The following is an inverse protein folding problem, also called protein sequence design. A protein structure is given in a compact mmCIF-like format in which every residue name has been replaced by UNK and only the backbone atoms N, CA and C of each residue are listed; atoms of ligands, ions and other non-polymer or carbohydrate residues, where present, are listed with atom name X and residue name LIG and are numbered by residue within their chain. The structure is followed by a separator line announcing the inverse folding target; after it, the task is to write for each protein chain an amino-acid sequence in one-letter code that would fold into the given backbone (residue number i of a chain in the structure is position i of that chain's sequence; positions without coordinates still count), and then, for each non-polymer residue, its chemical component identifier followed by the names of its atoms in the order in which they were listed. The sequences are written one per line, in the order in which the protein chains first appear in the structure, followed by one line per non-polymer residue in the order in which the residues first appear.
data_IF_853576751204
#
_entry.id   IF_853576751204
#
_cell.length_a   1.000
_cell.length_b   1.000
_cell.length_c   1.000
_cell.angle_alpha   90.00
_cell.angle_beta   90.00
_cell.angle_gamma   90.00
#
_symmetry.space_group_name_H-M   'P 1'
#
loop_
_entity.id
_entity.type
_entity.pdbx_description
1 polymer ?
#
# COMPACT_ATOMS: atom_id res chain seq x y z
N UNK A 1 0.07 -18.03 -32.60
CA UNK A 1 0.64 -18.52 -31.16
C UNK A 1 1.18 -17.44 -30.53
N UNK A 2 1.75 -16.60 -30.87
CA UNK A 2 2.58 -16.10 -30.26
C UNK A 2 2.51 -14.83 -29.73
N UNK A 3 0.81 -14.12 -29.54
CA UNK A 3 0.37 -13.46 -28.50
C UNK A 3 -0.23 -13.43 -27.38
N UNK A 4 -0.63 -14.63 -26.61
CA UNK A 4 -0.64 -14.95 -25.43
C UNK A 4 0.63 -15.19 -24.54
N UNK A 5 1.79 -15.53 -25.14
CA UNK A 5 3.19 -16.12 -24.68
C UNK A 5 3.57 -14.55 -23.84
N UNK A 6 3.50 -13.80 -24.68
CA UNK A 6 4.04 -12.25 -24.48
C UNK A 6 3.26 -11.86 -23.22
N UNK A 7 1.46 -11.69 -22.93
CA UNK A 7 1.02 -11.47 -22.37
C UNK A 7 1.39 -11.63 -20.77
N UNK A 8 1.36 -12.99 -20.58
CA UNK A 8 2.31 -13.93 -18.92
C UNK A 8 3.56 -13.34 -18.76
N UNK A 9 4.41 -13.72 -19.66
CA UNK A 9 5.80 -12.71 -19.06
C UNK A 9 6.11 -11.45 -18.95
N UNK A 10 5.15 -10.70 -19.15
CA UNK A 10 5.37 -9.26 -18.79
C UNK A 10 4.53 -9.04 -17.67
N UNK A 11 3.41 -9.79 -17.13
CA UNK A 11 2.46 -9.83 -16.13
C UNK A 11 3.67 -10.32 -14.73
N UNK A 12 4.50 -11.32 -15.18
CA UNK A 12 5.53 -11.86 -14.24
C UNK A 12 6.78 -11.21 -14.40
N UNK A 13 6.77 -10.16 -14.66
CA UNK A 13 8.00 -9.10 -14.57
C UNK A 13 7.51 -8.30 -14.10
N UNK A 14 5.70 -7.30 -13.65
CA UNK A 14 5.77 -6.75 -13.12
C UNK A 14 5.78 -6.84 -12.04
N UNK A 15 5.38 -8.39 -11.66
CA UNK A 15 5.10 -8.90 -10.28
C UNK A 15 6.56 -9.11 -9.53
N UNK A 16 7.85 -9.39 -10.25
CA UNK A 16 9.00 -9.62 -9.82
C UNK A 16 8.93 -8.12 -9.73
N UNK A 17 9.07 -7.39 -10.57
CA UNK A 17 9.38 -6.11 -10.04
C UNK A 17 8.62 -4.69 -9.52
N UNK A 18 7.34 -5.46 -8.64
CA UNK A 18 7.07 -4.91 -7.70
C UNK A 18 7.32 -5.57 -6.46
N UNK A 19 7.62 -6.73 -6.31
CA UNK A 19 8.20 -7.33 -5.06
C UNK A 19 9.74 -6.50 -4.81
N UNK A 20 10.65 -6.53 -5.79
CA UNK A 20 11.75 -5.95 -5.55
C UNK A 20 11.52 -4.32 -5.58
N UNK A 21 10.87 -3.26 -5.89
CA UNK A 21 10.64 -2.23 -5.41
C UNK A 21 10.18 -2.33 -3.87
N UNK A 22 9.60 -3.50 -3.65
CA UNK A 22 9.37 -3.03 -2.10
C UNK A 22 10.11 -3.31 -0.90
N UNK A 23 11.18 -4.16 -1.39
CA UNK A 23 12.44 -4.40 -0.60
C UNK A 23 13.12 -2.99 -0.54
N UNK A 24 13.42 -2.10 -1.32
CA UNK A 24 13.88 -0.87 -1.26
C UNK A 24 12.82 0.24 -0.73
N UNK A 25 11.81 0.11 -1.43
CA UNK A 25 11.02 1.57 -0.80
C UNK A 25 9.93 1.09 0.38
N UNK A 26 9.84 0.04 0.75
CA UNK A 26 8.95 -0.01 2.06
C UNK A 26 9.70 -0.54 3.04
N UNK A 27 9.70 -0.11 4.34
CA UNK A 27 9.83 -0.49 6.10
C UNK A 27 9.43 -1.83 6.22
N UNK A 28 10.20 -2.87 7.24
CA UNK A 28 10.01 -4.31 7.11
C UNK A 28 8.49 -4.65 6.80
N UNK A 29 7.84 -4.24 8.22
CA UNK A 29 6.43 -3.79 8.56
C UNK A 29 5.25 -4.19 7.17
N UNK A 30 5.96 -2.70 6.80
CA UNK A 30 4.70 -2.20 5.60
C UNK A 30 5.01 -3.27 4.46
N UNK A 31 6.54 -3.82 4.50
CA UNK A 31 6.53 -4.95 2.99
C UNK A 31 6.35 -5.87 3.17
N UNK A 32 6.23 -6.53 4.53
CA UNK A 32 5.11 -7.68 4.85
C UNK A 32 3.94 -8.10 4.56
N UNK A 33 3.11 -6.23 4.79
CA UNK A 33 1.79 -6.66 4.56
C UNK A 33 1.42 -6.46 2.52
N UNK A 34 2.19 -5.50 2.32
CA UNK A 34 2.06 -5.70 0.85
C UNK A 34 2.58 -6.53 -0.07
N UNK A 35 3.60 -7.25 0.49
CA UNK A 35 3.71 -9.04 -0.40
C UNK A 35 3.09 -9.89 -0.32
N UNK A 36 2.00 -9.79 1.06
CA UNK A 36 0.73 -10.85 0.98
C UNK A 36 -0.07 -10.46 -0.30
N UNK A 37 -0.32 -9.05 0.00
CA UNK A 37 -1.23 -8.45 -0.77
C UNK A 37 -1.20 -8.53 -2.54
N UNK A 38 -0.22 -8.14 -2.83
CA UNK A 38 0.27 -8.51 -4.60
C UNK A 38 0.40 -9.62 -4.86
N UNK A 39 0.56 -10.72 -3.83
CA UNK A 39 0.38 -12.36 -4.34
C UNK A 39 -0.63 -13.14 -4.16
N UNK A 40 -2.00 -12.20 -3.36
CA UNK A 40 -3.27 -12.38 -3.29
C UNK A 40 -4.14 -11.83 -4.71
N UNK A 41 -3.78 -10.76 -4.94
CA UNK A 41 -4.11 -10.06 -5.97
C UNK A 41 -3.61 -10.69 -7.34
N UNK A 42 -2.45 -10.90 -7.88
CA UNK A 42 -1.70 -10.69 -8.72
C UNK A 42 -2.52 -12.68 -8.71
N UNK A 43 -2.82 -13.62 -8.05
CA UNK A 43 -3.57 -15.10 -7.85
C UNK A 43 -4.56 -15.15 -8.15
N UNK A 44 -5.35 -13.61 -7.77
CA UNK A 44 -7.02 -13.61 -8.11
C UNK A 44 -7.12 -13.18 -9.44
N UNK A 45 -6.56 -12.58 -9.84
CA UNK A 45 -6.35 -12.25 -11.40
C UNK A 45 -6.24 -12.79 -12.65
N UNK A 46 -5.77 -14.16 -12.17
CA UNK A 46 -5.34 -15.18 -13.15
C UNK A 46 -6.33 -15.46 -14.03
N UNK A 47 -7.96 -15.51 -13.76
CA UNK A 47 -8.99 -16.00 -14.71
C UNK A 47 -9.78 -14.65 -14.99
N UNK A 48 -9.11 -13.35 -14.58
CA UNK A 48 -9.74 -12.19 -14.91
C UNK A 48 -9.94 -12.06 -16.66
N UNK A 49 -10.84 -11.68 -17.14
CA UNK A 49 -11.18 -10.94 -18.55
C UNK A 49 -10.05 -9.92 -19.58
N UNK A 50 -10.23 -9.96 -20.77
CA UNK A 50 -8.81 -9.27 -21.15
C UNK A 50 -8.89 -7.81 -20.51
N UNK A 51 -10.50 -7.47 -20.57
CA UNK A 51 -10.52 -6.20 -19.98
C UNK A 51 -10.05 -5.29 -18.62
N UNK A 52 -10.00 -5.94 -18.04
CA UNK A 52 -10.16 -5.82 -16.37
C UNK A 52 -8.50 -6.56 -16.31
N UNK A 53 -7.70 -7.58 -17.51
CA UNK A 53 -6.45 -7.53 -17.57
C UNK A 53 -5.56 -6.17 -17.50
N UNK A 54 -6.37 -5.44 -18.69
CA UNK A 54 -5.84 -4.39 -18.68
C UNK A 54 -5.81 -3.48 -17.61
N UNK A 55 -6.99 -3.13 -17.16
CA UNK A 55 -6.73 -2.35 -16.21
C UNK A 55 -6.12 -2.78 -14.68
N UNK A 56 -5.61 -3.85 -14.80
CA UNK A 56 -4.85 -4.31 -13.88
C UNK A 56 -3.31 -3.79 -14.08
N UNK A 57 -2.99 -4.28 -15.20
CA UNK A 57 -1.46 -3.86 -15.80
C UNK A 57 -1.28 -2.38 -15.78
N UNK A 58 -2.54 -1.54 -16.22
CA UNK A 58 -2.22 -0.26 -16.00
C UNK A 58 -2.52 0.38 -14.81
N UNK A 59 -3.01 0.16 -13.43
CA UNK A 59 -3.11 0.34 -12.27
C UNK A 59 -1.56 -0.07 -11.53
N UNK A 60 -0.96 -1.31 -11.49
CA UNK A 60 -0.06 -2.05 -11.20
C UNK A 60 1.17 -1.49 -11.63
N UNK A 61 1.71 -1.02 -12.84
CA UNK A 61 2.47 -0.12 -13.58
C UNK A 61 2.39 1.36 -12.73
N UNK A 62 1.49 1.78 -12.95
CA UNK A 62 1.16 3.52 -11.76
C UNK A 62 1.72 3.21 -10.60
N UNK A 63 1.38 2.06 -9.61
CA UNK A 63 2.14 1.97 -8.34
C UNK A 63 3.28 1.41 -8.16
N UNK A 64 3.85 0.21 -9.20
CA UNK A 64 5.22 0.75 -9.49
C UNK A 64 6.09 2.20 -9.77
N UNK A 65 5.22 2.80 -9.98
CA UNK A 65 6.02 4.15 -10.93
C UNK A 65 5.72 5.05 -9.61
N UNK A 66 5.21 4.54 -8.89
CA UNK A 66 4.86 5.48 -7.21
C UNK A 66 5.70 5.00 -6.38
N UNK A 67 6.18 3.55 -6.19
CA UNK A 67 7.02 2.99 -5.47
C UNK A 67 8.58 3.21 -5.88
N UNK A 68 9.29 3.61 -7.54
CA UNK A 68 10.04 3.56 -7.44
C UNK A 68 10.55 5.32 -7.07
N UNK A 69 9.38 6.33 -7.35
CA UNK A 69 9.25 7.62 -7.12
C UNK A 69 9.39 8.41 -5.67
N UNK A 70 8.82 7.82 -4.76
CA UNK A 70 8.40 7.65 -3.38
C UNK A 70 9.83 7.67 -2.37
N UNK A 71 11.01 7.11 -2.89
CA UNK A 71 12.05 7.35 -1.60
C UNK A 71 12.06 6.60 -0.66
N UNK A 72 11.32 5.98 -0.51
CA UNK A 72 11.41 4.81 1.08
C UNK A 72 10.39 5.47 1.94
N UNK A 73 9.77 7.06 1.47
CA UNK A 73 8.82 7.44 2.35
C UNK A 73 7.40 6.50 2.33
N UNK A 74 6.65 6.14 3.28
CA UNK A 74 5.55 5.58 3.41
C UNK A 74 4.58 6.62 3.17
N UNK A 75 3.72 6.81 1.96
CA UNK A 75 2.36 7.96 2.42
C UNK A 75 3.44 9.41 1.61
N UNK A 76 2.20 10.21 1.64
CA UNK A 76 2.51 12.06 0.88
C UNK A 76 2.17 12.34 2.28
N UNK A 77 2.22 13.86 2.25
CA UNK A 77 2.16 15.05 2.92
C UNK A 77 0.65 15.64 2.19
N UNK A 78 -0.77 15.67 2.83
CA UNK A 78 -2.04 16.36 1.87
C UNK A 78 -1.67 17.91 1.80
N UNK A 79 -1.80 18.13 0.13
CA UNK A 79 -1.76 19.39 -0.59
C UNK A 79 -2.79 20.13 0.42
N UNK A 80 -2.96 21.13 -0.42
CA UNK A 80 -4.08 22.20 -0.27
C UNK A 80 -5.16 21.72 -0.47
N UNK A 81 -4.83 20.93 -2.15
CA UNK A 81 -6.01 20.67 -2.74
C UNK A 81 -6.85 19.54 -1.99
N UNK A 82 -6.06 18.68 -1.66
CA UNK A 82 -6.74 17.38 -0.66
C UNK A 82 -7.68 17.95 0.42
N UNK A 83 -6.87 18.75 1.02
CA UNK A 83 -7.69 19.58 2.49
C UNK A 83 -8.92 19.92 1.76
N UNK A 84 -8.91 20.89 0.93
CA UNK A 84 -9.67 21.69 0.86
C UNK A 84 -11.51 20.64 -0.02
N UNK A 85 -11.42 19.51 -0.80
CA UNK A 85 -12.29 18.64 -0.66
C UNK A 85 -12.92 18.05 0.46
N UNK A 86 -12.07 18.52 1.43
CA UNK A 86 -12.59 17.79 2.73
C UNK A 86 -13.95 18.81 3.26
N UNK A 87 -15.12 18.42 4.07
CA UNK A 87 -16.04 18.99 4.53
C UNK A 87 -15.56 19.36 6.04
N UNK A 88 -16.18 20.15 6.89
CA UNK A 88 -16.01 20.60 7.67
C UNK A 88 -15.95 19.36 8.86
N UNK A 89 -16.57 18.39 9.28
CA UNK A 89 -16.45 17.39 10.28
C UNK A 89 -15.19 15.81 9.75
N UNK A 90 -15.02 15.64 8.61
CA UNK A 90 -13.70 15.45 8.09
C UNK A 90 -12.72 16.14 8.36
N UNK A 91 -12.71 17.77 8.27
CA UNK A 91 -11.56 18.18 8.92
C UNK A 91 -11.09 18.12 10.33
N UNK A 92 -12.31 18.00 10.74
CA UNK A 92 -12.32 17.67 12.30
C UNK A 92 -11.36 16.30 12.92
N UNK A 93 -12.07 15.14 12.45
CA UNK A 93 -12.00 13.87 12.33
C UNK A 93 -10.21 13.75 11.74
N UNK A 94 -10.09 14.25 10.91
CA UNK A 94 -8.51 14.42 10.40
C UNK A 94 -7.56 14.93 11.35
N UNK A 95 -7.83 15.76 11.81
CA UNK A 95 -7.12 16.50 13.09
C UNK A 95 -7.62 15.84 14.55
N UNK A 96 -7.85 15.15 15.09
CA UNK A 96 -8.58 14.22 15.97
C UNK A 96 -7.83 12.79 15.83
N UNK A 97 -7.67 12.13 14.31
CA UNK A 97 -6.68 11.20 13.95
C UNK A 97 -5.32 11.64 14.09
N UNK A 98 -4.73 12.85 13.05
CA UNK A 98 -3.57 13.20 14.13
C UNK A 98 -3.02 13.27 15.53
N UNK A 99 -3.82 13.49 16.01
CA UNK A 99 -3.70 13.72 17.54
C UNK A 99 -3.43 12.45 18.31
N UNK A 100 -4.26 11.58 18.19
CA UNK A 100 -3.87 10.20 18.12
C UNK A 100 -3.31 9.34 18.18
N UNK A 101 -3.04 8.97 16.76
CA UNK A 101 -1.61 8.95 16.54
C UNK A 101 -0.10 9.92 16.81
N UNK A 102 -0.13 10.89 17.13
CA UNK A 102 1.05 11.27 18.02
C UNK A 102 1.18 11.09 19.38
N UNK A 103 -0.48 10.74 20.05
CA UNK A 103 0.17 10.42 21.49
C UNK A 103 0.10 8.39 21.25
N UNK A 104 1.30 8.68 21.69
CA UNK A 104 1.77 7.01 21.59
C UNK A 104 0.33 6.47 22.71
N UNK A 105 0.38 5.07 22.18
CA UNK A 105 -0.71 4.20 23.31
C UNK A 105 -0.04 4.02 24.57
N UNK A 106 -1.18 4.21 25.60
CA UNK A 106 -0.25 4.29 27.20
C UNK A 106 0.46 2.82 27.39
N UNK A 107 1.14 2.91 27.92
CA UNK A 107 2.32 2.05 28.22
C UNK A 107 1.24 1.09 29.42
N UNK A 108 1.23 -0.53 28.79
CA UNK A 108 0.79 -1.65 29.28
C UNK A 108 2.08 -1.47 30.38
N UNK A 109 1.97 -0.80 31.68
CA UNK A 109 3.56 -0.53 32.33
C UNK A 109 2.65 -1.05 33.31
N UNK A 110 2.54 -2.05 34.38
CA UNK A 110 2.62 -2.01 35.92
C UNK A 110 1.37 -2.57 36.57
N UNK A 111 1.15 -3.87 36.02
CA UNK A 111 0.64 -4.84 36.87
C UNK A 111 1.78 -5.33 37.93
N UNK A 112 2.04 -4.24 38.90
CA UNK A 112 2.90 -4.62 40.13
C UNK A 112 2.06 -5.42 41.29
N UNK A 113 2.59 -6.55 41.83
CA UNK A 113 2.28 -7.37 42.39
C UNK A 113 1.53 -6.18 43.84
N UNK A 114 0.08 -7.00 44.50
CA UNK A 114 -0.21 -6.39 45.61
C UNK A 114 -0.97 -7.44 46.15
N UNK A 115 -0.63 -8.50 46.87
CA UNK A 115 -1.29 -8.64 48.07
C UNK A 115 -2.63 -10.16 48.29
N UNK A 116 -1.96 -10.94 48.58
CA UNK A 116 -2.01 -11.89 49.19
C UNK A 116 -2.03 -13.12 49.42
#
# INVERSE_FOLDING_TARGET
MASHVVRASVVKRLYKDILRQHRFALPPKHRELGDRYVRSEFKAHKEATGDQVAQFMHAWRSYLEQLRNQGGQVGRSLSAADVSHLNDEQRKQLVRLKQQASSSPPSSASGGAQGR
#
